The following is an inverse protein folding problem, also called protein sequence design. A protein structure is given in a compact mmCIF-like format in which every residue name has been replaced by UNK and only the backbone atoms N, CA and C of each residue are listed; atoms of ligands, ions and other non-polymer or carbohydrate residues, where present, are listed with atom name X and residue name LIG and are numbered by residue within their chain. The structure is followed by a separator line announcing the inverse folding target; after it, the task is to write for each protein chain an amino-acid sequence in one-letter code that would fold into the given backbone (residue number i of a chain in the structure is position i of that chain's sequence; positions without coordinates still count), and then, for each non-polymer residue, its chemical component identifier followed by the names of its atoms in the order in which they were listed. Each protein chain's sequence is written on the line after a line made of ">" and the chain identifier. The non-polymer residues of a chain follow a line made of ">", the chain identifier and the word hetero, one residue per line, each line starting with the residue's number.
data_IF_405662799506
#
_entry.id   IF_405662799506
#
_cell.length_a   1.000
_cell.length_b   1.000
_cell.length_c   1.000
_cell.angle_alpha   90.00
_cell.angle_beta   90.00
_cell.angle_gamma   90.00
#
_symmetry.space_group_name_H-M   'P 1'
#
loop_
_entity.id
_entity.type
_entity.pdbx_description
1 polymer ?
#
# COMPACT_ATOMS: atom_id res chain seq x y z
N UNK A 1 -26.67 5.51 9.99
CA UNK A 1 -26.01 3.98 10.32
C UNK A 1 -24.19 4.32 10.03
N UNK A 2 -23.22 3.67 10.60
CA UNK A 2 -21.96 4.15 10.27
C UNK A 2 -21.36 2.72 10.00
N UNK A 3 -20.48 3.40 8.99
CA UNK A 3 -19.95 1.84 8.08
C UNK A 3 -19.81 0.21 8.57
N UNK A 4 -19.90 -0.38 8.75
CA UNK A 4 -19.19 -1.76 9.51
C UNK A 4 -17.27 -0.90 9.68
N UNK A 5 -16.67 -1.58 10.93
CA UNK A 5 -15.41 -1.20 10.75
C UNK A 5 -14.53 -2.08 9.66
N UNK A 6 -15.05 -3.15 9.36
CA UNK A 6 -14.07 -3.67 8.25
C UNK A 6 -14.16 -2.92 6.96
N UNK A 7 -14.95 -2.80 6.43
CA UNK A 7 -15.48 -1.75 5.27
C UNK A 7 -14.93 -0.70 5.03
N UNK A 8 -14.57 0.18 6.50
CA UNK A 8 -14.01 1.29 6.59
C UNK A 8 -12.44 1.22 6.39
N UNK A 9 -11.88 0.21 7.25
CA UNK A 9 -10.35 0.04 7.19
C UNK A 9 -10.01 -0.46 5.63
N UNK A 10 -10.86 -1.15 4.81
CA UNK A 10 -10.61 -1.97 3.72
C UNK A 10 -10.50 -0.59 2.63
N UNK A 11 -11.65 0.57 2.61
CA UNK A 11 -11.88 1.57 1.97
C UNK A 11 -10.96 3.02 2.20
N UNK A 12 -10.16 2.61 3.15
CA UNK A 12 -8.88 3.60 3.66
C UNK A 12 -7.54 2.59 2.84
N UNK A 13 -7.78 1.57 2.86
CA UNK A 13 -6.55 0.60 2.15
C UNK A 13 -6.88 0.49 0.28
N UNK A 14 -8.05 1.02 0.09
CA UNK A 14 -7.93 1.24 -1.85
C UNK A 14 -7.72 2.80 -1.94
N UNK A 15 -7.97 3.70 -0.74
CA UNK A 15 -7.49 5.23 -1.07
C UNK A 15 -6.58 5.21 -1.04
N UNK A 16 -5.29 4.42 0.12
CA UNK A 16 -4.07 4.61 0.02
C UNK A 16 -3.44 3.94 -1.72
N UNK A 17 -3.96 3.00 -1.77
CA UNK A 17 -3.37 2.23 -3.25
C UNK A 17 -3.73 3.50 -4.21
N UNK A 18 -4.96 3.77 -4.79
CA UNK A 18 -5.15 4.59 -5.79
C UNK A 18 -4.57 6.05 -5.99
N UNK A 19 -3.77 6.33 -4.35
CA UNK A 19 -3.36 7.19 -4.04
C UNK A 19 -1.73 7.67 -4.91
N UNK A 20 -1.35 6.15 -4.39
CA UNK A 20 -0.09 6.00 -5.27
C UNK A 20 0.03 5.64 -6.60
N UNK A 21 -0.93 5.40 -6.95
CA UNK A 21 -1.24 4.91 -8.60
C UNK A 21 -0.84 6.25 -9.33
N UNK A 22 -1.51 7.07 -9.02
CA UNK A 22 -2.30 8.36 -9.38
C UNK A 22 -0.91 9.44 -9.28
N UNK A 23 -0.21 9.28 -8.48
CA UNK A 23 0.93 10.16 -8.12
C UNK A 23 0.72 11.15 -7.57
N UNK A 24 -0.39 10.64 -6.58
CA UNK A 24 -1.27 12.02 -5.27
C UNK A 24 -0.32 12.10 -3.80
N UNK A 25 0.76 12.25 -3.75
CA UNK A 25 1.47 11.91 -2.84
C UNK A 25 1.33 12.78 -1.53
N UNK A 26 1.02 13.70 -1.74
CA UNK A 26 0.34 14.85 -0.43
C UNK A 26 -0.54 14.01 -0.04
N UNK A 27 -2.23 13.37 -0.76
CA UNK A 27 -2.77 12.91 -0.10
C UNK A 27 -2.37 11.08 0.31
N UNK A 28 -1.63 10.49 -0.53
CA UNK A 28 -0.70 9.38 0.44
C UNK A 28 -0.03 9.97 1.93
N UNK A 29 0.88 10.49 1.53
CA UNK A 29 1.31 11.30 3.03
C UNK A 29 0.10 11.70 4.31
N UNK A 30 -1.17 12.16 4.07
CA UNK A 30 -2.18 11.89 4.71
C UNK A 30 -2.38 11.05 5.89
N UNK A 31 -2.62 9.94 4.94
CA UNK A 31 -3.04 8.54 4.95
C UNK A 31 -2.04 7.55 5.69
N UNK A 32 -0.58 7.70 6.11
CA UNK A 32 0.16 7.42 6.63
C UNK A 32 0.52 7.85 8.22
N UNK A 33 1.19 7.15 8.72
CA UNK A 33 1.43 7.58 10.43
C UNK A 33 2.84 8.00 10.02
N UNK A 34 3.20 8.71 10.55
CA UNK A 34 4.86 9.67 10.73
C UNK A 34 5.78 7.87 10.93
N UNK A 35 5.42 7.49 11.74
CA UNK A 35 6.20 6.41 12.31
C UNK A 35 5.95 5.24 11.44
N UNK A 36 5.62 5.20 10.79
CA UNK A 36 5.35 4.09 9.81
C UNK A 36 6.78 3.15 9.51
N UNK A 37 6.76 2.26 9.31
CA UNK A 37 7.76 0.80 8.79
C UNK A 37 7.37 0.27 7.83
N UNK A 38 7.84 -0.01 6.56
CA UNK A 38 7.74 -0.86 5.58
C UNK A 38 8.91 -2.16 5.77
N UNK A 39 8.38 -3.40 5.87
CA UNK A 39 9.72 -4.61 5.62
C UNK A 39 9.56 -5.12 4.15
N UNK A 40 10.31 -5.07 3.81
CA UNK A 40 10.76 -5.91 2.71
C UNK A 40 10.35 -7.37 2.99
N UNK A 41 9.89 -8.31 1.89
CA UNK A 41 10.03 -9.34 2.09
C UNK A 41 11.33 -10.42 2.53
N UNK A 42 10.95 -11.59 3.63
CA UNK A 42 12.75 -11.80 4.62
C UNK A 42 12.50 -10.80 5.65
N UNK A 43 12.02 -9.57 6.08
CA UNK A 43 11.99 -9.26 6.82
C UNK A 43 13.26 -8.38 7.17
N UNK A 44 14.15 -8.45 6.25
CA UNK A 44 15.72 -7.50 6.48
C UNK A 44 15.55 -5.91 5.62
N UNK A 45 16.23 -5.33 6.29
CA UNK A 45 16.45 -4.09 5.76
C UNK A 45 15.12 -3.25 5.95
N UNK A 46 14.98 -2.36 6.50
CA UNK A 46 13.47 -1.72 6.64
C UNK A 46 13.47 -0.38 6.48
N UNK A 47 12.39 0.26 5.60
CA UNK A 47 12.33 1.71 5.38
C UNK A 47 11.60 2.04 6.98
N UNK A 48 11.63 2.82 7.79
CA UNK A 48 11.79 3.61 9.10
C UNK A 48 10.99 4.70 8.76
N UNK A 49 9.68 5.45 9.24
CA UNK A 49 9.18 6.95 8.82
C UNK A 49 8.50 7.18 7.67
N UNK A 50 7.40 7.51 7.83
CA UNK A 50 6.62 8.17 6.75
C UNK A 50 7.78 9.10 5.62
N UNK A 51 9.04 9.54 5.56
CA UNK A 51 9.48 10.16 4.72
C UNK A 51 10.44 9.36 4.15
N UNK A 52 10.90 8.45 4.44
CA UNK A 52 11.25 7.23 3.79
C UNK A 52 10.81 6.45 2.94
N UNK A 53 9.56 5.91 3.47
CA UNK A 53 8.42 5.50 2.70
C UNK A 53 7.85 6.13 1.59
N UNK A 54 7.73 7.17 1.49
CA UNK A 54 7.22 8.63 0.63
C UNK A 54 8.31 9.00 -0.53
N UNK A 55 9.67 8.72 0.04
CA UNK A 55 10.79 8.43 -0.70
C UNK A 55 10.71 7.28 -1.82
N UNK A 56 10.51 6.49 -1.52
CA UNK A 56 10.00 5.34 -2.48
C UNK A 56 8.84 4.97 -3.34
N UNK A 57 7.93 6.11 -2.48
CA UNK A 57 6.85 6.01 -4.01
C UNK A 57 6.88 7.01 -5.25
N UNK A 58 7.76 8.22 -4.32
CA UNK A 58 7.62 9.22 -4.99
C UNK A 58 8.97 8.73 -5.92
N UNK A 59 9.97 8.13 -6.49
CA UNK A 59 10.69 7.15 -6.92
C UNK A 59 10.10 6.57 -8.00
N UNK A 60 9.23 5.38 -7.48
CA UNK A 60 8.46 4.99 -8.41
C UNK A 60 7.36 5.96 -9.18
N UNK A 61 6.66 7.22 -8.52
CA UNK A 61 5.52 7.73 -9.23
C UNK A 61 6.89 9.09 -10.85
N UNK A 62 8.11 9.26 -10.45
CA UNK A 62 8.84 9.76 -11.40
C UNK A 62 9.55 9.28 -12.09
N UNK A 63 9.85 7.99 -12.14
CA UNK A 63 10.29 7.08 -13.10
C UNK A 63 9.60 5.57 -13.12
N UNK A 64 8.71 5.69 -12.89
CA UNK A 64 7.44 4.39 -13.81
C UNK A 64 6.08 5.15 -13.56
N UNK A 65 5.29 4.29 -14.13
CA UNK A 65 3.76 4.23 -14.87
C UNK A 65 3.42 3.08 -14.13
N UNK A 66 1.67 2.96 -14.05
CA UNK A 66 1.17 2.49 -13.49
C UNK A 66 0.22 1.75 -14.82
N UNK A 67 0.06 1.25 -15.35
CA UNK A 67 -0.84 0.70 -16.51
C UNK A 67 -2.19 0.07 -16.05
N UNK A 68 -2.09 -0.90 -15.55
CA UNK A 68 -3.09 -1.54 -14.73
C UNK A 68 -2.75 -1.69 -13.01
N UNK A 69 -3.80 -2.14 -12.54
CA UNK A 69 -3.77 -2.51 -10.77
C UNK A 69 -4.70 -3.08 -10.38
N UNK A 70 -4.94 -4.17 -10.57
CA UNK A 70 -5.90 -5.88 -9.77
C UNK A 70 -5.90 -5.88 -8.65
N UNK A 71 -7.10 -5.78 -7.61
CA UNK A 71 -6.64 -6.11 -6.34
C UNK A 71 -7.53 -7.08 -6.51
N UNK A 72 -7.21 -8.73 -5.64
CA UNK A 72 -8.03 -9.29 -5.14
C UNK A 72 -7.81 -9.75 -3.75
N UNK A 73 -9.03 -10.53 -3.14
CA UNK A 73 -9.37 -11.25 -1.97
C UNK A 73 -9.10 -10.01 -0.82
N UNK A 74 -9.60 -8.77 -1.16
CA UNK A 74 -9.21 -8.17 -0.17
C UNK A 74 -9.75 -8.26 1.29
N UNK A 75 -9.05 -8.88 2.61
CA UNK A 75 -9.93 -8.50 3.87
C UNK A 75 -9.15 -7.67 4.59
N UNK A 76 -10.43 -7.46 5.67
CA UNK A 76 -9.97 -6.05 6.73
C UNK A 76 -10.07 -7.27 8.03
N UNK A 77 -9.57 -7.08 9.18
CA UNK A 77 -9.77 -7.87 10.19
C UNK A 77 -9.73 -6.91 11.21
N UNK A 78 -10.45 -5.92 12.20
CA UNK A 78 -10.29 -4.87 12.67
C UNK A 78 -10.04 -5.93 14.27
N UNK A 79 -9.27 -5.36 14.94
CA UNK A 79 -9.52 -5.38 16.64
C UNK A 79 -9.04 -4.34 17.08
N UNK A 80 -10.46 -3.42 17.80
CA UNK A 80 -9.89 -2.46 18.44
C UNK A 80 -9.69 -1.13 16.92
N UNK A 81 -8.79 -0.66 17.51
CA UNK A 81 -8.43 0.72 17.18
C UNK A 81 -7.46 -0.31 15.90
N UNK A 82 -7.15 -1.19 15.46
CA UNK A 82 -6.25 -1.77 14.62
C UNK A 82 -6.71 -2.60 13.61
N UNK A 83 -6.51 -2.53 12.38
CA UNK A 83 -6.66 -3.41 11.07
C UNK A 83 -5.79 -4.17 10.66
N UNK A 84 -5.89 -5.17 10.28
CA UNK A 84 -4.72 -5.82 9.56
C UNK A 84 -5.43 -6.30 8.02
N UNK A 85 -4.80 -5.55 6.91
CA UNK A 85 -5.11 -5.80 5.92
C UNK A 85 -4.74 -6.10 4.92
N UNK A 86 -5.28 -7.61 4.41
CA UNK A 86 -4.39 -8.45 3.38
C UNK A 86 -4.95 -8.05 1.88
N UNK A 87 -4.11 -8.24 0.96
CA UNK A 87 -4.66 -8.46 -0.49
C UNK A 87 -3.71 -9.46 -1.46
N UNK A 88 -4.30 -9.60 -2.58
CA UNK A 88 -2.98 -10.35 -3.58
C UNK A 88 -3.20 -9.12 -4.65
N UNK A 89 -2.75 -8.81 -5.59
CA UNK A 89 -2.30 -7.95 -6.75
C UNK A 89 -1.46 -8.33 -7.77
N UNK A 90 -1.95 -7.75 -9.00
CA UNK A 90 -1.33 -8.37 -9.95
C UNK A 90 -1.37 -6.71 -10.73
N UNK A 91 -0.41 -6.38 -11.36
CA UNK A 91 -0.26 -4.69 -12.48
C UNK A 91 0.89 -4.81 -13.19
N UNK A 92 0.25 -4.01 -14.24
CA UNK A 92 1.31 -3.96 -15.46
C UNK A 92 1.75 -2.49 -15.10
N UNK A 93 3.13 -2.38 -15.35
CA UNK A 93 3.73 -0.79 -15.16
C UNK A 93 5.15 -1.05 -16.12
N UNK A 94 5.56 0.22 -16.21
CA UNK A 94 6.27 0.51 -17.46
C UNK A 94 7.50 1.67 -16.69
N UNK A 95 8.72 1.07 -16.79
CA UNK A 95 9.41 2.12 -16.50
C UNK A 95 10.88 1.93 -17.37
N UNK A 96 11.46 3.13 -17.17
CA UNK A 96 12.50 3.23 -18.34
C UNK A 96 12.22 2.53 -20.15
N UNK A 97 10.78 2.76 -20.32
CA UNK A 97 10.41 2.32 -22.00
C UNK A 97 10.25 0.61 -22.16
N UNK A 98 10.32 0.42 -20.93
CA UNK A 98 10.04 -1.24 -20.69
C UNK A 98 9.09 -1.63 -19.57
N UNK A 99 8.01 -2.46 -20.37
CA UNK A 99 7.11 -3.00 -19.70
C UNK A 99 7.48 -4.31 -19.08
N UNK A 100 6.16 -4.19 -17.36
CA UNK A 100 6.72 -5.41 -16.66
C UNK A 100 5.22 -5.79 -16.06
N UNK A 101 5.06 -6.75 -15.92
CA UNK A 101 4.16 -7.60 -15.15
C UNK A 101 4.44 -8.29 -13.63
N UNK A 102 4.15 -7.57 -12.39
CA UNK A 102 4.50 -8.08 -11.39
C UNK A 102 3.01 -8.42 -10.79
N UNK A 103 3.04 -9.28 -9.91
CA UNK A 103 2.23 -9.91 -8.99
C UNK A 103 2.73 -9.91 -7.57
N UNK A 104 1.57 -9.75 -6.28
CA UNK A 104 2.01 -10.32 -4.90
C UNK A 104 1.05 -10.62 -4.42
N UNK A 105 1.58 -10.02 -2.69
CA UNK A 105 0.54 -10.35 -1.86
C UNK A 105 1.10 -9.32 -0.68
N UNK A 106 0.12 -8.59 -0.10
CA UNK A 106 0.60 -7.26 0.60
C UNK A 106 -0.49 -7.21 1.68
N UNK A 107 0.38 -7.25 3.20
CA UNK A 107 -0.33 -7.33 4.52
C UNK A 107 0.29 -5.68 4.54
N UNK A 108 -0.60 -5.28 4.94
CA UNK A 108 -0.75 -3.75 5.77
C UNK A 108 -1.82 -3.37 7.15
N UNK A 109 -1.11 -3.19 8.21
CA UNK A 109 -1.26 -2.48 9.31
C UNK A 109 -2.07 -0.98 9.35
N UNK A 110 -2.85 -1.00 10.05
CA UNK A 110 -3.74 0.39 9.75
C UNK A 110 -4.11 0.45 11.44
N UNK A 111 -3.85 1.84 11.47
CA UNK A 111 -4.38 2.08 13.04
C UNK A 111 -5.32 3.57 12.91
N UNK A 112 -6.27 3.28 13.57
CA UNK A 112 -7.16 4.23 13.87
C UNK A 112 -6.73 6.11 14.52
N UNK A 113 -6.85 6.82 14.17
CA UNK A 113 -6.18 8.31 14.83
C UNK A 113 -7.16 8.98 14.26
N UNK A 114 -8.04 9.41 15.57
CA UNK A 114 -9.18 10.98 15.14
C UNK A 114 -10.12 10.19 14.25
N UNK A 115 -10.61 9.22 14.00
CA UNK A 115 -11.53 8.30 13.18
C UNK A 115 -11.20 8.19 11.81
N UNK A 116 -9.98 8.62 11.29
CA UNK A 116 -9.41 7.65 10.74
C UNK A 116 -8.81 7.22 10.37
N UNK A 117 -7.89 5.74 9.40
CA UNK A 117 -7.66 4.92 9.26
C UNK A 117 -5.91 5.02 9.05
N UNK A 118 -4.93 5.10 9.66
CA UNK A 118 -3.40 5.58 8.74
C UNK A 118 -2.17 4.45 8.24
N UNK A 119 -1.96 4.09 7.58
CA UNK A 119 -1.01 2.97 7.84
C UNK A 119 0.15 3.32 8.51
N UNK A 120 0.48 1.54 9.29
CA UNK A 120 1.09 1.63 10.45
C UNK A 120 2.82 0.80 9.96
N UNK A 121 2.10 -0.04 9.24
CA UNK A 121 3.29 -1.03 8.86
C UNK A 121 2.82 -1.84 7.54
N UNK A 122 3.91 -1.79 6.84
CA UNK A 122 3.59 -2.90 5.62
C UNK A 122 4.52 -3.96 5.30
N UNK A 123 4.32 -5.09 4.96
CA UNK A 123 5.27 -5.95 4.49
C UNK A 123 4.50 -6.48 2.77
N UNK A 124 5.29 -6.91 2.27
CA UNK A 124 4.69 -8.26 1.23
C UNK A 124 5.53 -9.46 0.43
N UNK A 125 4.58 -10.35 0.11
CA UNK A 125 4.81 -11.68 0.56
C UNK A 125 4.79 -11.54 -1.38
N UNK A 126 5.72 -13.18 -1.77
CA UNK A 126 5.49 -14.22 -3.06
C UNK A 126 5.15 -13.16 -3.53
N UNK A 127 6.11 -12.23 -4.11
CA UNK A 127 6.54 -11.61 -5.60
C UNK A 127 7.21 -12.07 -6.04
N UNK A 128 6.15 -11.81 -7.55
CA UNK A 128 6.78 -11.90 -8.59
C UNK A 128 7.11 -11.07 -9.75
N UNK A 129 7.93 -11.21 -10.73
CA UNK A 129 8.10 -9.77 -11.66
C UNK A 129 8.92 -10.67 -13.23
N UNK A 130 8.00 -9.97 -14.47
CA UNK A 130 8.09 -10.70 -15.38
C UNK A 130 8.25 -10.05 -16.61
N UNK A 131 9.11 -9.96 -17.55
CA UNK A 131 8.66 -9.08 -18.61
C UNK A 131 7.41 -9.13 -19.37
N UNK A 132 6.79 -7.93 -19.70
CA UNK A 132 5.59 -7.68 -20.47
C UNK A 132 5.35 -7.62 -22.06
#
# INVERSE_FOLDING_TARGET
>A
MSLPEAASAAAAMRQINQAWQTGRLDELASMLHRGMVMAPPGFGGRAQGRDAILAGFRDYCENARTVEFNEHDLQADVIGDVAIVTFRYDMVYERAGARSRASGRDLWVLQKHSGSWLGLWRTMFDMEEHPS
#
